data_IF_071860820988
#
_entry.id   IF_071860820988
#
_cell.length_a   1.000
_cell.length_b   1.000
_cell.length_c   1.000
_cell.angle_alpha   90.00
_cell.angle_beta   90.00
_cell.angle_gamma   90.00
#
_symmetry.space_group_name_H-M   'P 1'
#
loop_
_entity.id
_entity.type
_entity.pdbx_description
1 polymer ?
#
# COMPACT_ATOMS: atom_id res chain seq x y z
N UNK A 1 22.45 52.54 -7.37
CA UNK A 1 23.36 50.90 -7.20
C UNK A 1 22.26 50.52 -5.99
N UNK A 2 21.70 50.64 -4.65
CA UNK A 2 21.53 50.06 -3.63
C UNK A 2 19.80 49.85 -3.91
N UNK A 3 19.34 50.94 -4.47
CA UNK A 3 17.51 50.70 -4.62
C UNK A 3 17.31 49.52 -5.59
N UNK A 4 18.05 49.70 -6.84
CA UNK A 4 18.33 48.44 -8.12
C UNK A 4 18.09 47.20 -7.58
N UNK A 5 19.32 46.81 -6.69
CA UNK A 5 19.21 45.76 -5.75
C UNK A 5 17.98 45.12 -4.77
N UNK A 6 17.52 46.44 -3.92
CA UNK A 6 15.90 46.08 -3.34
C UNK A 6 15.04 45.50 -4.23
N UNK A 7 14.85 46.19 -5.66
CA UNK A 7 13.86 46.20 -6.58
C UNK A 7 13.90 44.99 -7.40
N UNK A 8 15.31 44.62 -7.82
CA UNK A 8 15.62 42.94 -7.72
C UNK A 8 15.25 41.49 -6.52
N UNK A 9 15.95 42.09 -5.61
CA UNK A 9 15.57 41.02 -4.28
C UNK A 9 13.80 41.24 -4.28
N UNK A 10 12.92 42.30 -4.27
CA UNK A 10 11.31 42.41 -3.99
C UNK A 10 10.50 41.32 -5.15
N UNK A 11 10.97 41.43 -6.78
CA UNK A 11 10.91 40.54 -7.91
C UNK A 11 11.17 39.01 -7.60
N UNK A 12 12.14 39.09 -7.15
CA UNK A 12 12.63 37.68 -6.92
C UNK A 12 11.61 36.89 -5.61
N UNK A 13 11.72 37.67 -4.45
CA UNK A 13 10.62 36.88 -3.60
C UNK A 13 9.30 36.74 -3.89
N UNK A 14 8.67 37.81 -4.88
CA UNK A 14 7.60 37.57 -5.79
C UNK A 14 7.58 36.40 -6.11
N UNK A 15 8.35 35.98 -7.35
CA UNK A 15 8.62 34.87 -7.79
C UNK A 15 8.89 33.76 -7.48
N UNK A 16 10.04 33.82 -6.34
CA UNK A 16 9.71 32.46 -5.39
C UNK A 16 8.12 32.12 -4.63
N UNK A 17 7.54 32.96 -4.26
CA UNK A 17 6.16 32.51 -3.91
C UNK A 17 5.43 32.22 -4.72
N UNK A 18 5.35 32.39 -6.09
CA UNK A 18 4.43 32.42 -7.22
C UNK A 18 4.70 30.50 -7.67
N UNK A 19 6.16 30.82 -7.47
CA UNK A 19 6.09 29.09 -8.02
C UNK A 19 5.69 28.04 -6.64
N UNK A 20 6.14 28.43 -5.44
CA UNK A 20 5.89 27.88 -4.62
C UNK A 20 4.60 27.51 -4.24
N UNK A 21 3.52 28.39 -5.03
CA UNK A 21 2.09 28.17 -4.80
C UNK A 21 1.83 27.32 -5.89
N UNK A 22 1.92 27.45 -6.92
CA UNK A 22 1.87 26.93 -8.17
C UNK A 22 2.47 25.06 -7.76
N UNK A 23 3.26 25.52 -7.29
CA UNK A 23 3.94 23.63 -6.78
C UNK A 23 3.40 22.99 -5.88
N UNK A 24 2.71 23.90 -4.90
CA UNK A 24 2.06 23.54 -3.73
C UNK A 24 0.45 22.84 -4.64
N UNK A 25 -0.05 23.71 -5.41
CA UNK A 25 -1.41 23.13 -6.25
C UNK A 25 -1.30 22.05 -7.25
N UNK A 26 -0.29 22.04 -7.98
CA UNK A 26 0.29 20.91 -8.89
C UNK A 26 0.42 19.28 -7.75
N UNK A 27 1.09 19.63 -6.53
CA UNK A 27 1.11 18.34 -5.74
C UNK A 27 -0.57 18.12 -4.87
N UNK A 28 -1.38 18.70 -4.91
CA UNK A 28 -2.83 19.05 -4.23
C UNK A 28 -3.67 18.32 -5.36
N UNK A 29 -3.51 18.81 -6.85
CA UNK A 29 -3.67 18.04 -7.73
C UNK A 29 -3.16 16.50 -8.19
N UNK A 30 -2.29 16.22 -7.95
CA UNK A 30 -1.54 15.05 -8.53
C UNK A 30 -2.04 13.84 -7.06
N UNK A 31 -1.69 14.20 -6.08
CA UNK A 31 -2.17 13.79 -4.82
C UNK A 31 -3.93 13.16 -4.92
N UNK A 32 -4.43 13.71 -5.42
CA UNK A 32 -6.43 13.79 -5.46
C UNK A 32 -6.00 12.59 -6.47
N UNK A 33 -5.51 12.99 -7.56
CA UNK A 33 -5.90 11.68 -9.21
C UNK A 33 -5.04 10.27 -8.31
N UNK A 34 -3.82 10.82 -8.03
CA UNK A 34 -3.89 9.03 -7.37
C UNK A 34 -4.23 8.69 -6.18
N UNK A 35 -4.92 9.37 -5.92
CA UNK A 35 -5.37 8.35 -4.25
C UNK A 35 -7.00 7.77 -5.15
N UNK A 36 -7.24 8.27 -6.11
CA UNK A 36 -8.46 7.68 -7.31
C UNK A 36 -7.83 6.53 -7.78
N UNK A 37 -6.98 6.49 -8.24
CA UNK A 37 -6.28 5.08 -8.86
C UNK A 37 -5.53 4.23 -8.01
N UNK A 38 -5.24 4.52 -6.60
CA UNK A 38 -5.33 3.71 -5.86
C UNK A 38 -6.67 3.26 -4.77
N UNK A 39 -7.03 4.05 -4.94
CA UNK A 39 -8.76 3.28 -4.36
C UNK A 39 -9.04 2.44 -4.82
N UNK A 40 -9.43 2.68 -6.44
CA UNK A 40 -10.03 1.40 -7.26
C UNK A 40 -8.82 0.04 -7.98
N UNK A 41 -7.85 0.50 -7.72
CA UNK A 41 -6.69 -0.43 -7.77
C UNK A 41 -6.51 -1.33 -6.72
N UNK A 42 -7.03 -0.66 -5.50
CA UNK A 42 -6.91 -1.34 -3.47
C UNK A 42 -8.56 -2.61 -4.01
N UNK A 43 -9.05 -1.62 -4.31
CA UNK A 43 -10.53 -2.83 -4.50
C UNK A 43 -10.58 -4.33 -5.49
N UNK A 44 -9.51 -3.57 -6.55
CA UNK A 44 -9.60 -4.87 -7.21
C UNK A 44 -8.55 -5.91 -6.74
N UNK A 45 -7.34 -5.66 -5.98
CA UNK A 45 -6.29 -6.07 -5.39
C UNK A 45 -6.83 -7.34 -4.16
N UNK A 46 -8.19 -6.26 -3.90
CA UNK A 46 -8.32 -7.40 -2.91
C UNK A 46 -9.86 -8.16 -3.68
N UNK A 47 -10.17 -8.07 -4.71
CA UNK A 47 -11.46 -9.13 -5.34
C UNK A 47 -10.75 -10.15 -5.63
N UNK A 48 -9.88 -10.22 -6.08
CA UNK A 48 -8.84 -11.61 -6.68
C UNK A 48 -8.84 -12.87 -5.59
N UNK A 49 -9.37 -12.06 -4.08
CA UNK A 49 -8.90 -13.24 -3.44
C UNK A 49 -10.89 -13.17 -2.80
N UNK A 50 -11.38 -12.90 -3.11
CA UNK A 50 -13.10 -12.23 -2.98
C UNK A 50 -13.15 -11.93 -1.50
N UNK A 51 -12.15 -10.94 -1.28
CA UNK A 51 -12.62 -9.79 0.12
C UNK A 51 -13.19 -8.47 -0.40
N UNK A 52 -13.31 -7.86 -0.09
CA UNK A 52 -14.20 -6.70 -0.58
C UNK A 52 -13.44 -5.30 0.88
N UNK A 53 -13.76 -4.36 0.49
CA UNK A 53 -12.79 -3.14 0.96
C UNK A 53 -12.78 -2.19 0.72
N UNK A 54 -11.90 -0.94 1.00
CA UNK A 54 -12.07 0.40 1.25
C UNK A 54 -10.84 1.12 1.34
N UNK A 55 -10.26 1.75 0.42
CA UNK A 55 -9.52 2.74 1.25
C UNK A 55 -9.64 4.45 0.83
N UNK A 56 -9.36 4.94 1.97
CA UNK A 56 -9.70 6.08 2.17
C UNK A 56 -9.23 7.04 2.79
N UNK A 57 -8.63 8.48 2.04
CA UNK A 57 -7.24 9.36 2.44
C UNK A 57 -8.24 10.41 2.36
N UNK A 58 -7.96 11.16 3.72
CA UNK A 58 -8.31 12.23 3.58
C UNK A 58 -6.82 13.40 4.19
N UNK A 59 -6.81 14.27 2.92
CA UNK A 59 -5.63 14.86 3.16
C UNK A 59 -5.99 16.47 3.69
N UNK A 60 -6.77 16.47 4.71
CA UNK A 60 -6.69 17.37 5.54
C UNK A 60 -6.48 17.35 6.57
N UNK A 61 -6.54 15.95 7.18
CA UNK A 61 -6.47 15.20 8.76
C UNK A 61 -4.98 14.92 8.20
N UNK A 62 -4.34 14.51 6.85
CA UNK A 62 -3.20 13.68 6.47
C UNK A 62 -3.66 11.80 7.25
N UNK A 63 -4.57 11.59 7.06
CA UNK A 63 -5.21 10.23 7.20
C UNK A 63 -5.31 9.07 6.48
N UNK A 64 -4.83 8.00 6.22
CA UNK A 64 -5.41 6.82 5.43
C UNK A 64 -5.87 5.61 5.91
N UNK A 65 -7.30 5.35 5.66
CA UNK A 65 -8.07 4.22 6.37
C UNK A 65 -8.11 3.58 5.61
N UNK A 66 -7.71 1.76 6.02
CA UNK A 66 -7.67 0.92 5.06
C UNK A 66 -8.99 -0.05 5.58
N UNK A 67 -9.56 -0.34 5.03
CA UNK A 67 -10.82 -1.76 5.62
C UNK A 67 -10.77 -2.40 4.72
N UNK A 68 -10.49 -3.67 4.94
CA UNK A 68 -10.77 -5.00 4.15
C UNK A 68 -11.98 -6.29 5.22
N UNK A 69 -12.64 -6.97 4.59
CA UNK A 69 -13.78 -8.10 4.91
C UNK A 69 -13.55 -9.30 4.16
N UNK A 70 -13.96 -10.21 4.26
CA UNK A 70 -14.55 -11.66 3.96
C UNK A 70 -15.87 -11.23 2.99
N UNK A 71 -15.63 -11.49 1.73
CA UNK A 71 -17.34 -11.63 1.24
C UNK A 71 -17.89 -12.72 1.86
N UNK A 72 -18.90 -12.38 2.15
CA UNK A 72 -20.15 -13.40 2.43
C UNK A 72 -20.27 -14.44 1.31
N UNK A 73 -20.13 -15.85 1.32
CA UNK A 73 -21.04 -16.44 0.58
C UNK A 73 -22.35 -16.37 0.97
N UNK A 74 -22.92 -15.79 -0.50
CA UNK A 74 -24.89 -16.18 0.33
C UNK A 74 -24.99 -14.93 0.75
N UNK A 75 -25.90 -13.92 0.06
CA UNK A 75 -26.97 -13.30 -0.38
C UNK A 75 -26.87 -12.10 -1.32
N UNK A 76 -26.90 -12.95 -2.67
CA UNK A 76 -27.45 -11.78 -3.77
C UNK A 76 -29.39 -11.37 -4.05
N UNK A 77 -29.18 -11.81 -2.69
CA UNK A 77 -31.18 -11.37 -2.82
C UNK A 77 -31.66 -11.72 -1.55
N UNK A 78 -31.63 -10.45 -0.60
CA UNK A 78 -32.32 -9.90 0.41
C UNK A 78 -31.86 -8.31 0.83
N UNK A 79 -32.15 -7.30 0.49
CA UNK A 79 -31.75 -6.05 0.72
C UNK A 79 -32.37 -5.78 2.47
N UNK A 80 -32.84 -6.79 3.31
CA UNK A 80 -34.06 -6.65 4.52
C UNK A 80 -33.17 -7.02 5.67
N UNK A 81 -31.79 -7.77 5.37
CA UNK A 81 -31.17 -8.45 6.50
C UNK A 81 -30.15 -7.19 7.04
N UNK A 82 -29.64 -6.12 6.79
CA UNK A 82 -29.00 -5.31 7.31
C UNK A 82 -29.26 -4.65 8.72
N UNK A 83 -30.26 -4.61 9.65
CA UNK A 83 -30.19 -4.11 10.58
C UNK A 83 -30.42 -4.88 12.10
N UNK A 84 -29.46 -5.98 11.89
CA UNK A 84 -29.50 -6.40 13.42
C UNK A 84 -28.02 -7.29 13.46
N UNK A 85 -27.03 -6.63 12.97
CA UNK A 85 -25.59 -7.24 13.08
C UNK A 85 -24.77 -5.91 13.21
N UNK A 86 -23.96 -5.27 14.57
CA UNK A 86 -23.45 -4.66 15.06
C UNK A 86 -22.46 -3.74 14.02
N UNK A 87 -22.99 -2.29 13.85
CA UNK A 87 -22.16 -1.42 12.85
C UNK A 87 -20.15 -2.10 13.81
N UNK A 88 -20.04 -2.11 14.26
CA UNK A 88 -18.72 -2.59 14.62
C UNK A 88 -18.34 -4.11 13.94
N UNK A 89 -18.81 -4.51 13.11
CA UNK A 89 -18.05 -5.69 12.30
C UNK A 89 -17.94 -5.27 11.23
N UNK A 90 -18.63 -4.15 10.22
CA UNK A 90 -18.73 -3.12 9.17
C UNK A 90 -17.35 -2.28 8.95
N UNK A 91 -17.16 -2.24 9.94
CA UNK A 91 -15.58 -0.55 9.95
C UNK A 91 -14.58 -1.25 10.72
N UNK A 92 -13.92 -2.47 10.75
CA UNK A 92 -12.92 -2.62 11.39
C UNK A 92 -11.39 -2.19 10.65
N UNK A 93 -10.96 -0.86 10.83
CA UNK A 93 -9.76 -0.32 10.60
C UNK A 93 -8.44 -1.28 10.71
N UNK A 94 -7.48 -1.07 10.05
CA UNK A 94 -6.24 -2.24 9.60
C UNK A 94 -5.80 -2.58 11.50
N UNK A 95 -5.85 -1.76 12.26
CA UNK A 95 -5.67 -1.43 13.42
C UNK A 95 -6.72 -2.50 14.56
N UNK A 96 -8.09 -2.57 14.14
CA UNK A 96 -9.21 -3.43 14.35
C UNK A 96 -8.95 -4.90 14.05
N UNK A 97 -9.04 -4.90 12.62
CA UNK A 97 -8.40 -6.54 11.99
C UNK A 97 -7.47 -7.37 12.63
N UNK A 98 -7.95 -9.17 12.49
CA UNK A 98 -7.66 -9.76 12.72
C UNK A 98 -6.21 -10.19 12.16
N UNK A 99 -4.87 -10.74 12.61
CA UNK A 99 -3.36 -10.60 12.09
C UNK A 99 -3.74 -11.17 10.57
N UNK A 100 -4.85 -11.70 10.24
CA UNK A 100 -4.54 -12.61 8.83
C UNK A 100 -5.16 -11.43 7.79
N UNK A 101 -6.48 -10.38 8.09
CA UNK A 101 -7.06 -9.92 7.25
C UNK A 101 -5.92 -8.37 7.28
N UNK A 102 -5.39 -7.92 8.14
CA UNK A 102 -4.58 -6.77 8.63
C UNK A 102 -3.28 -7.15 7.49
N UNK A 103 -2.92 -7.81 7.16
CA UNK A 103 -1.38 -8.43 6.13
C UNK A 103 -1.95 -8.08 4.36
N UNK A 104 -3.15 -9.09 4.35
CA UNK A 104 -4.04 -8.79 3.19
C UNK A 104 -4.26 -7.66 2.80
N UNK A 105 -4.84 -6.53 3.68
CA UNK A 105 -5.35 -5.11 3.12
C UNK A 105 -3.50 -4.41 3.18
N UNK A 106 -2.64 -4.66 4.21
CA UNK A 106 -1.43 -4.51 3.66
C UNK A 106 -1.02 -4.84 2.23
N UNK A 107 -0.80 -6.10 1.71
CA UNK A 107 -0.25 -6.71 0.56
C UNK A 107 -1.24 -5.74 -0.64
N UNK A 108 -2.43 -5.93 -0.74
CA UNK A 108 -3.23 -5.37 -1.34
C UNK A 108 -3.25 -3.28 -1.57
N UNK A 109 -3.01 -3.16 -0.45
CA UNK A 109 -2.51 -1.79 -0.68
C UNK A 109 -1.05 -1.68 -1.20
N UNK A 110 -0.31 -2.37 -1.13
CA UNK A 110 1.04 -2.45 -1.62
C UNK A 110 1.21 -2.48 -3.09
N UNK A 111 0.19 -3.44 -3.60
CA UNK A 111 -0.08 -4.29 -5.36
C UNK A 111 -1.02 -2.77 -5.60
N UNK A 112 -1.85 -1.61 -5.15
CA UNK A 112 -2.30 -1.26 -5.52
C UNK A 112 -1.66 0.18 -5.77
N UNK A 113 -0.42 0.64 -5.15
CA UNK A 113 0.65 1.32 -5.06
C UNK A 113 1.40 1.30 -6.15
N UNK A 114 1.63 0.23 -6.39
CA UNK A 114 2.36 -0.24 -7.84
C UNK A 114 1.67 -0.18 -9.40
N UNK A 115 0.36 0.25 -8.85
CA UNK A 115 0.37 0.53 -10.44
C UNK A 115 -0.22 1.76 -10.55
N UNK A 116 0.37 2.80 -9.61
CA UNK A 116 0.61 4.29 -10.00
C UNK A 116 1.91 4.98 -9.47
N UNK A 117 2.80 4.22 -8.88
CA UNK A 117 4.30 4.49 -9.14
C UNK A 117 5.44 3.49 -9.70
N UNK A 118 6.17 4.16 -10.76
CA UNK A 118 6.61 3.71 -11.88
C UNK A 118 8.13 3.58 -11.03
N UNK A 119 8.31 2.21 -10.53
CA UNK A 119 10.31 2.08 -10.26
C UNK A 119 10.56 0.34 -11.27
N UNK A 120 11.74 0.77 -11.83
CA UNK A 120 12.59 -0.41 -12.23
C UNK A 120 12.62 -1.66 -10.99
N UNK A 121 13.03 -1.14 -9.86
CA UNK A 121 13.16 -1.78 -8.49
C UNK A 121 12.10 -1.53 -7.48
N UNK A 122 11.87 -3.03 -6.94
CA UNK A 122 10.80 -2.47 -6.04
C UNK A 122 11.67 -3.93 -4.87
N UNK A 123 11.76 -2.90 -3.70
CA UNK A 123 12.40 -3.75 -2.50
C UNK A 123 11.30 -3.74 -1.48
N UNK A 124 10.89 -5.28 -0.98
CA UNK A 124 9.87 -4.82 0.58
C UNK A 124 10.64 -5.43 1.70
N UNK A 125 10.64 -5.47 2.05
CA UNK A 125 11.30 -5.77 3.95
C UNK A 125 9.91 -5.87 5.01
N UNK A 126 10.04 -6.93 5.82
CA UNK A 126 8.65 -7.58 6.76
C UNK A 126 7.46 -7.02 6.07
N UNK A 127 6.81 -8.09 4.83
CA UNK A 127 5.76 -7.45 4.18
C UNK A 127 4.85 -8.81 4.57
N UNK A 128 5.61 -9.52 5.57
CA UNK A 128 4.93 -10.77 5.74
C UNK A 128 4.44 -10.93 7.46
N UNK A 129 3.67 -9.81 7.82
CA UNK A 129 4.06 -9.31 9.13
C UNK A 129 3.61 -10.45 10.10
N UNK A 130 2.03 -11.65 8.97
CA UNK A 130 1.12 -12.63 10.33
C UNK A 130 1.93 -14.09 9.31
N UNK A 131 2.28 -14.79 10.57
CA UNK A 131 2.79 -16.45 10.38
C UNK A 131 1.72 -16.90 9.47
N UNK A 132 0.92 -16.65 9.73
CA UNK A 132 -0.54 -17.56 9.56
C UNK A 132 -0.68 -17.08 7.74
N UNK A 133 -0.65 -16.23 7.56
CA UNK A 133 -0.96 -15.61 5.62
C UNK A 133 0.47 -14.90 5.21
N UNK A 134 1.53 -15.37 5.79
CA UNK A 134 2.49 -15.15 4.64
C UNK A 134 2.84 -16.02 3.02
N UNK A 135 2.35 -16.70 3.04
CA UNK A 135 2.85 -18.26 2.39
C UNK A 135 1.57 -17.25 0.90
N UNK A 136 -0.14 -16.65 1.37
CA UNK A 136 -0.33 -15.94 1.09
C UNK A 136 -0.44 -14.80 0.25
N UNK A 137 0.01 -13.77 0.72
CA UNK A 137 0.77 -12.42 1.02
C UNK A 137 1.76 -12.60 -0.45
N UNK A 138 3.22 -13.67 -0.20
CA UNK A 138 3.97 -13.78 -1.04
C UNK A 138 3.23 -14.18 -2.33
N UNK A 139 2.34 -14.69 -2.42
CA UNK A 139 1.66 -15.76 -4.00
C UNK A 139 0.87 -14.22 -4.35
N UNK A 140 -0.23 -13.69 -3.54
CA UNK A 140 -0.51 -12.20 -4.50
C UNK A 140 0.57 -11.38 -4.58
N UNK A 141 1.71 -11.06 -4.34
CA UNK A 141 3.05 -10.32 -4.36
C UNK A 141 3.19 -10.58 -5.74
N UNK A 142 3.68 -12.38 -5.62
CA UNK A 142 4.14 -12.61 -6.92
C UNK A 142 3.45 -12.65 -8.56
N UNK A 143 1.79 -12.76 -8.32
CA UNK A 143 1.20 -12.80 -9.27
C UNK A 143 0.68 -11.26 -9.43
N UNK A 144 0.53 -10.35 -8.87
CA UNK A 144 0.51 -8.81 -8.61
C UNK A 144 1.75 -8.59 -10.05
N UNK A 145 3.07 -9.33 -9.98
CA UNK A 145 4.50 -8.85 -10.15
C UNK A 145 4.49 -8.71 -11.57
N UNK A 146 4.76 -7.67 -12.16
CA UNK A 146 5.05 -6.68 -13.86
C UNK A 146 6.16 -7.85 -14.51
N UNK A 147 5.85 -7.84 -15.34
CA UNK A 147 7.22 -8.09 -16.77
C UNK A 147 8.10 -6.66 -16.45
N UNK A 148 8.97 -6.64 -16.66
CA UNK A 148 10.50 -5.51 -16.88
C UNK A 148 10.40 -4.74 -15.49
N UNK A 149 10.17 -5.21 -14.41
CA UNK A 149 10.21 -4.84 -13.01
C UNK A 149 11.37 -6.26 -11.93
N UNK A 150 12.11 -5.39 -11.25
CA UNK A 150 12.89 -6.70 -10.12
C UNK A 150 11.85 -6.25 -9.17
N UNK A 151 11.77 -7.63 -8.14
CA UNK A 151 11.16 -7.81 -7.16
C UNK A 151 12.57 -8.15 -6.17
N UNK A 152 12.78 -7.11 -4.88
CA UNK A 152 13.53 -8.22 -4.41
C UNK A 152 12.66 -8.17 -3.01
N UNK A 153 12.14 -9.15 -2.57
CA UNK A 153 11.76 -9.40 -1.05
C UNK A 153 12.74 -10.07 0.17
N UNK A 154 12.36 -9.40 1.51
CA UNK A 154 13.31 -9.14 2.35
C UNK A 154 12.07 -10.18 3.05
N UNK A 155 12.39 -11.19 3.71
CA UNK A 155 11.55 -11.96 4.88
C UNK A 155 12.33 -13.28 5.28
N UNK A 156 11.71 -13.55 6.83
CA UNK A 156 12.29 -14.30 7.42
C UNK A 156 11.72 -15.56 7.07
N UNK A 157 10.38 -15.82 6.06
CA UNK A 157 10.44 -16.98 5.83
C UNK A 157 10.88 -18.22 5.06
N UNK A 158 11.31 -19.08 5.35
CA UNK A 158 11.89 -20.60 4.58
C UNK A 158 11.05 -20.19 3.52
N UNK A 159 11.55 -19.95 2.05
CA UNK A 159 10.75 -20.29 0.81
C UNK A 159 11.54 -21.23 0.16
N UNK A 160 10.62 -22.12 -0.30
CA UNK A 160 10.78 -23.34 -0.71
C UNK A 160 10.83 -23.14 -2.57
N UNK A 161 11.31 -23.37 -3.33
CA UNK A 161 11.92 -22.94 -4.57
C UNK A 161 10.94 -23.50 -5.32
N UNK A 162 10.53 -24.95 -5.14
CA UNK A 162 9.22 -25.67 -5.77
C UNK A 162 8.11 -25.72 -5.30
N UNK A 163 7.71 -24.69 -4.80
CA UNK A 163 6.21 -24.62 -4.00
C UNK A 163 5.84 -23.07 -5.36
N UNK A 164 6.87 -22.61 -5.80
CA UNK A 164 6.67 -21.41 -6.76
C UNK A 164 6.64 -21.78 -8.58
N UNK A 165 5.80 -21.72 -9.40
CA UNK A 165 5.91 -21.68 -10.69
C UNK A 165 6.35 -20.32 -11.46
N UNK A 166 6.94 -19.40 -10.78
CA UNK A 166 7.89 -17.72 -11.35
C UNK A 166 9.00 -18.38 -11.36
N UNK A 167 9.81 -17.40 -12.16
CA UNK A 167 11.68 -17.73 -12.03
C UNK A 167 11.91 -16.70 -11.01
N UNK A 168 12.16 -17.09 -9.50
CA UNK A 168 12.38 -17.39 -8.37
C UNK A 168 13.10 -17.43 -8.06
N UNK A 169 14.25 -16.25 -7.59
CA UNK A 169 15.49 -17.01 -7.07
C UNK A 169 15.62 -16.42 -5.75
N UNK A 170 15.98 -18.01 -4.74
CA UNK A 170 15.79 -17.63 -3.40
C UNK A 170 17.35 -17.64 -2.93
N UNK A 171 17.76 -16.98 -2.19
CA UNK A 171 18.98 -16.44 -1.24
C UNK A 171 18.76 -16.67 -0.20
N UNK A 172 19.35 -17.96 0.65
CA UNK A 172 19.04 -18.13 1.75
C UNK A 172 20.59 -17.30 2.71
N UNK A 173 20.20 -15.64 3.44
CA UNK A 173 21.28 -15.31 3.98
C UNK A 173 22.28 -16.67 5.51
N UNK A 174 23.25 -16.64 5.46
CA UNK A 174 23.75 -17.76 6.71
C UNK A 174 23.10 -17.57 7.91
N UNK A 175 23.36 -18.24 9.08
CA UNK A 175 23.20 -18.05 10.26
C UNK A 175 23.76 -16.85 11.19
N UNK A 176 23.47 -15.59 11.60
CA UNK A 176 23.57 -14.76 12.21
C UNK A 176 24.92 -15.07 13.50
N UNK A 177 25.87 -14.88 13.42
CA UNK A 177 27.07 -14.79 14.34
C UNK A 177 26.26 -14.51 15.70
N UNK A 178 25.98 -15.12 16.93
CA UNK A 178 25.66 -15.25 17.90
C UNK A 178 27.26 -15.06 19.01
N UNK A 179 27.14 -14.09 19.23
CA UNK A 179 28.84 -13.76 20.28
C UNK A 179 28.08 -14.41 21.03
N UNK A 180 28.34 -15.24 21.82
CA UNK A 180 28.20 -15.88 23.24
C UNK A 180 28.22 -14.79 23.91
N UNK A 181 27.87 -14.19 24.46
CA UNK A 181 28.00 -13.15 25.92
C UNK A 181 28.70 -14.32 26.52
N UNK A 182 29.83 -14.51 27.34
CA UNK A 182 30.83 -14.60 28.22
C UNK A 182 31.08 -13.75 29.65
#
# INVERSE_FOLDING_TARGET
MEKSRYENLAAVLTKINNCLQEREEKVRRFRKVLSIWIKASFKEALNIRNLDGKATFDFEKETLTLLAQKRRAGTASDPMRLSSQSKRDQQQSVSMMSGGKRSFATVAFILALWEVIHSPVRILDEFDVDIVSRRQSLDMMLTGAKPNVQYLFLTSLEINRSDYSVNLNVLRMPDPERKSST
#
